data_IF_104448090824
#
_entry.id   IF_104448090824
#
_cell.length_a   1.000
_cell.length_b   1.000
_cell.length_c   1.000
_cell.angle_alpha   90.00
_cell.angle_beta   90.00
_cell.angle_gamma   90.00
#
_symmetry.space_group_name_H-M   'P 1'
#
loop_
_entity.id
_entity.type
_entity.pdbx_description
1 polymer ?
#
# COMPACT_ATOMS: atom_id res chain seq x y z
N UNK A 1 -24.81 51.25 37.04
CA UNK A 1 -23.86 50.11 36.84
C UNK A 1 -24.34 48.57 36.38
N UNK A 2 -25.83 48.07 36.63
CA UNK A 2 -25.95 46.64 36.62
C UNK A 2 -26.01 46.17 35.15
N UNK A 3 -25.91 46.59 34.29
CA UNK A 3 -26.32 45.90 32.72
C UNK A 3 -24.97 44.90 32.19
N UNK A 4 -24.11 45.67 32.67
CA UNK A 4 -22.65 44.62 32.07
C UNK A 4 -22.23 42.80 32.58
N UNK A 5 -23.03 43.08 34.13
CA UNK A 5 -22.89 41.62 34.64
C UNK A 5 -23.35 40.78 33.62
N UNK A 6 -25.04 41.01 32.86
CA UNK A 6 -25.75 40.45 32.67
C UNK A 6 -25.34 39.92 30.90
N UNK A 7 -24.35 41.18 30.35
CA UNK A 7 -23.93 40.59 28.91
C UNK A 7 -22.91 39.52 29.23
N UNK A 8 -21.86 39.40 30.37
CA UNK A 8 -20.92 38.55 30.57
C UNK A 8 -21.43 36.91 30.94
N UNK A 9 -22.81 36.65 31.76
CA UNK A 9 -23.71 35.97 31.92
C UNK A 9 -24.25 35.63 30.82
N UNK A 10 -24.98 35.89 29.52
CA UNK A 10 -25.13 35.54 28.45
C UNK A 10 -24.14 35.19 27.39
N UNK A 11 -22.49 35.59 27.25
CA UNK A 11 -21.93 35.10 26.21
C UNK A 11 -21.83 34.05 27.06
N UNK A 12 -21.22 33.60 28.36
CA UNK A 12 -21.10 32.45 28.57
C UNK A 12 -21.94 31.65 28.55
N UNK A 13 -23.17 31.57 28.56
CA UNK A 13 -24.24 30.29 28.48
C UNK A 13 -23.85 30.21 26.62
N UNK A 14 -23.64 31.03 26.13
CA UNK A 14 -23.79 31.02 24.40
C UNK A 14 -22.43 29.69 24.14
N UNK A 15 -21.09 30.73 24.90
CA UNK A 15 -20.25 29.24 24.93
C UNK A 15 -20.30 28.29 25.62
N UNK A 16 -20.68 27.99 26.32
CA UNK A 16 -21.35 26.23 26.77
C UNK A 16 -22.14 25.79 26.12
N UNK A 17 -23.34 26.39 25.21
CA UNK A 17 -24.41 25.75 24.19
C UNK A 17 -22.85 25.47 22.84
N UNK A 18 -22.52 26.23 22.60
CA UNK A 18 -21.70 25.89 21.23
C UNK A 18 -20.83 24.78 21.74
N UNK A 19 -19.84 25.24 22.72
CA UNK A 19 -19.13 23.70 23.54
C UNK A 19 -19.91 22.51 23.76
N UNK A 20 -21.28 22.27 23.89
CA UNK A 20 -21.59 21.37 24.16
C UNK A 20 -22.35 20.94 23.18
N UNK A 21 -22.46 21.51 21.47
CA UNK A 21 -22.92 21.07 20.34
C UNK A 21 -21.67 20.60 19.87
N UNK A 22 -20.54 21.12 19.94
CA UNK A 22 -18.93 20.30 19.39
C UNK A 22 -19.08 18.97 19.82
N UNK A 23 -19.01 18.79 21.33
CA UNK A 23 -19.01 17.45 22.15
C UNK A 23 -19.82 16.35 21.14
N UNK A 24 -20.84 16.48 20.48
CA UNK A 24 -21.66 15.84 19.62
C UNK A 24 -21.51 14.99 18.45
N UNK A 25 -20.10 16.08 18.21
CA UNK A 25 -19.32 15.68 16.81
C UNK A 25 -18.30 14.63 16.65
N UNK A 26 -18.23 13.74 17.76
CA UNK A 26 -17.37 12.24 17.85
C UNK A 26 -17.02 11.82 15.92
N UNK A 27 -16.16 12.13 15.33
CA UNK A 27 -16.11 11.80 14.44
C UNK A 27 -15.64 10.58 14.52
N UNK A 28 -16.14 9.40 14.70
CA UNK A 28 -15.65 7.86 14.36
C UNK A 28 -15.34 7.36 12.63
N UNK A 29 -14.10 7.44 12.97
CA UNK A 29 -13.20 7.16 12.17
C UNK A 29 -13.28 5.23 11.71
N UNK A 30 -14.04 4.85 11.17
CA UNK A 30 -14.47 3.36 10.93
C UNK A 30 -13.39 2.98 10.09
N UNK A 31 -12.32 2.89 10.45
CA UNK A 31 -11.18 1.90 9.21
C UNK A 31 -12.16 0.38 9.45
N UNK A 32 -12.26 0.05 7.76
CA UNK A 32 -12.77 -0.67 7.47
C UNK A 32 -12.10 -2.31 7.79
N UNK A 33 -12.26 -3.52 7.93
CA UNK A 33 -11.56 -3.94 8.20
C UNK A 33 -11.12 -4.67 7.19
N UNK A 34 -11.62 -4.35 5.91
CA UNK A 34 -10.22 -4.34 4.79
C UNK A 34 -9.21 -3.36 4.08
N UNK A 35 -8.98 -2.62 4.89
CA UNK A 35 -7.54 -1.55 5.23
C UNK A 35 -6.53 -2.30 6.49
N UNK A 36 -7.36 -2.74 7.27
CA UNK A 36 -6.45 -3.51 8.33
C UNK A 36 -5.87 -4.71 7.77
N UNK A 37 -6.65 -5.62 6.84
CA UNK A 37 -5.64 -6.76 6.43
C UNK A 37 -5.43 -6.44 5.61
N UNK A 38 -5.32 -5.32 4.60
CA UNK A 38 -3.87 -4.63 3.42
C UNK A 38 -2.64 -4.01 4.19
N UNK A 39 -2.76 -3.59 5.53
CA UNK A 39 -1.60 -2.89 5.92
C UNK A 39 -1.09 -4.11 6.83
N UNK A 40 -1.91 -5.26 7.85
CA UNK A 40 -1.29 -6.41 8.27
C UNK A 40 -0.14 -7.42 6.79
N UNK A 41 -0.63 -7.92 5.60
CA UNK A 41 -0.18 -7.99 4.82
C UNK A 41 1.14 -7.48 4.04
N UNK A 42 0.83 -6.30 4.03
CA UNK A 42 1.99 -5.18 3.47
C UNK A 42 3.05 -5.21 4.61
N UNK A 43 2.91 -5.52 5.73
CA UNK A 43 4.06 -6.17 7.16
C UNK A 43 4.44 -7.15 6.67
N UNK A 44 3.81 -8.05 6.42
CA UNK A 44 4.46 -9.52 6.22
C UNK A 44 5.03 -9.84 4.92
N UNK A 45 5.02 -9.19 4.32
CA UNK A 45 5.50 -9.37 2.90
C UNK A 45 7.27 -8.39 2.94
N UNK A 46 6.90 -7.71 3.87
CA UNK A 46 9.10 -7.01 4.14
C UNK A 46 9.32 -8.25 5.22
N UNK A 47 8.63 -8.93 6.15
CA UNK A 47 9.19 -9.93 7.25
C UNK A 47 9.95 -11.24 6.34
N UNK A 48 8.94 -11.86 5.23
CA UNK A 48 8.86 -12.94 4.86
C UNK A 48 9.99 -12.84 3.66
N UNK A 49 9.86 -11.87 2.64
CA UNK A 49 11.02 -11.66 1.73
C UNK A 49 12.37 -11.07 2.57
N UNK A 50 12.58 -10.28 3.19
CA UNK A 50 13.83 -10.64 4.15
C UNK A 50 14.64 -12.25 4.52
N UNK A 51 13.66 -12.72 5.05
CA UNK A 51 14.07 -14.12 5.33
C UNK A 51 14.59 -15.03 3.90
N UNK A 52 13.67 -15.02 3.09
CA UNK A 52 14.09 -15.33 1.66
C UNK A 52 15.17 -14.83 1.55
N UNK A 53 15.38 -13.89 1.39
CA UNK A 53 17.37 -13.25 1.34
C UNK A 53 17.78 -13.53 2.01
N UNK A 54 17.82 -13.62 3.19
CA UNK A 54 18.74 -14.15 4.15
C UNK A 54 19.30 -15.24 3.79
N UNK A 55 17.87 -16.01 3.60
CA UNK A 55 18.10 -17.94 3.38
C UNK A 55 19.07 -18.12 2.19
N UNK A 56 18.42 -17.15 0.96
CA UNK A 56 19.60 -17.21 -0.12
C UNK A 56 20.95 -17.05 0.03
N UNK A 57 21.14 -15.69 0.38
CA UNK A 57 22.47 -15.41 1.12
C UNK A 57 23.26 -16.78 1.79
N UNK A 58 22.92 -16.87 3.09
CA UNK A 58 23.30 -18.38 3.45
C UNK A 58 23.63 -19.53 2.72
N UNK A 59 23.16 -19.93 2.13
CA UNK A 59 22.72 -21.21 0.98
C UNK A 59 23.65 -20.58 0.09
N UNK A 60 24.49 -19.94 -0.45
CA UNK A 60 25.11 -19.46 -1.66
C UNK A 60 24.19 -20.19 -2.90
N UNK A 61 23.23 -19.44 -2.80
CA UNK A 61 21.84 -19.30 -3.84
C UNK A 61 21.88 -18.50 -4.77
N UNK A 62 21.39 -18.74 -6.56
CA UNK A 62 21.16 -17.05 -6.86
C UNK A 62 19.92 -16.96 -6.59
N UNK A 63 20.29 -15.84 -5.52
CA UNK A 63 19.51 -14.82 -4.62
C UNK A 63 18.54 -14.12 -5.60
N UNK A 64 18.78 -13.42 -7.03
CA UNK A 64 17.83 -12.97 -7.83
C UNK A 64 16.63 -13.97 -8.21
N UNK A 65 16.94 -15.36 -8.51
CA UNK A 65 15.86 -15.94 -9.64
C UNK A 65 15.04 -16.53 -7.91
N UNK A 66 15.86 -16.62 -7.30
CA UNK A 66 14.89 -16.91 -5.87
C UNK A 66 13.70 -15.85 -5.32
N UNK A 67 14.36 -15.12 -5.48
CA UNK A 67 13.25 -13.75 -4.84
C UNK A 67 12.13 -13.29 -6.17
N UNK A 68 12.79 -13.03 -7.01
CA UNK A 68 11.82 -13.34 -8.17
C UNK A 68 10.59 -14.45 -8.34
N UNK A 69 11.00 -15.62 -8.45
CA UNK A 69 10.18 -16.37 -7.88
C UNK A 69 8.99 -16.52 -6.96
N UNK A 70 9.65 -16.25 -5.88
CA UNK A 70 9.27 -15.99 -4.71
C UNK A 70 8.22 -14.40 -4.69
N UNK A 71 8.67 -13.51 -5.26
CA UNK A 71 7.51 -12.12 -5.47
C UNK A 71 6.94 -12.16 -6.43
N UNK A 72 7.03 -13.35 -7.23
CA UNK A 72 5.80 -13.33 -8.29
C UNK A 72 4.74 -14.40 -7.78
N UNK A 73 4.82 -15.39 -6.55
CA UNK A 73 4.47 -15.90 -6.29
C UNK A 73 3.58 -15.31 -4.94
N UNK A 74 3.91 -14.82 -4.38
CA UNK A 74 3.24 -13.38 -3.36
C UNK A 74 2.77 -12.41 -3.56
N UNK A 75 3.09 -12.18 -4.90
CA UNK A 75 2.42 -11.01 -5.81
C UNK A 75 0.83 -11.67 -5.98
N UNK A 76 0.50 -12.89 -6.16
CA UNK A 76 -0.83 -13.93 -6.74
C UNK A 76 -1.49 -13.52 -5.40
N UNK A 77 -0.87 -13.97 -4.06
CA UNK A 77 -1.17 -14.53 -3.00
C UNK A 77 -1.71 -12.70 -1.85
N UNK A 78 -1.05 -11.49 -2.74
CA UNK A 78 -1.78 -10.39 -1.97
C UNK A 78 -3.23 -9.66 -2.52
N UNK A 79 -3.37 -10.67 -4.21
CA UNK A 79 -4.41 -10.42 -4.54
C UNK A 79 -4.80 -8.89 -5.12
N UNK A 80 -3.89 -7.93 -4.85
CA UNK A 80 -3.77 -6.69 -5.11
C UNK A 80 -3.58 -6.25 -6.80
N UNK A 81 -4.34 -5.04 -7.28
CA UNK A 81 -4.12 -4.56 -8.69
C UNK A 81 -2.92 -4.61 -9.11
N UNK A 82 -2.33 -3.98 -8.13
CA UNK A 82 -0.81 -3.73 -8.60
C UNK A 82 0.44 -3.51 -7.58
N UNK A 83 1.59 -4.21 -7.70
CA UNK A 83 2.46 -3.81 -6.29
C UNK A 83 3.83 -4.15 -7.15
N UNK A 84 4.45 -3.18 -6.56
CA UNK A 84 5.93 -3.11 -7.15
C UNK A 84 6.90 -3.08 -5.70
N UNK A 85 8.24 -4.14 -5.84
CA UNK A 85 9.03 -4.72 -5.31
C UNK A 85 10.01 -4.31 -5.61
N UNK A 86 10.67 -3.40 -4.61
CA UNK A 86 12.32 -3.40 -5.27
C UNK A 86 13.65 -4.10 -3.96
N UNK A 87 14.51 -4.32 -4.30
CA UNK A 87 15.09 -5.46 -3.72
C UNK A 87 17.04 -5.41 -4.93
N UNK A 88 18.00 -5.33 -3.68
CA UNK A 88 18.95 -4.99 -4.07
C UNK A 88 19.99 -5.11 -3.06
N UNK A 89 21.15 -5.31 -3.73
CA UNK A 89 22.73 -5.29 -2.22
C UNK A 89 23.18 -4.21 -2.05
N UNK A 90 23.07 -2.81 -2.45
CA UNK A 90 23.89 -1.67 -2.42
C UNK A 90 24.92 -1.24 -3.63
N UNK A 91 24.85 -1.97 -4.09
CA UNK A 91 25.85 -2.10 -5.67
C UNK A 91 24.67 -1.88 -6.34
N UNK A 92 23.37 -2.62 -6.53
CA UNK A 92 22.71 -2.08 -7.89
C UNK A 92 21.33 -2.49 -7.04
N UNK A 93 20.18 -2.11 -7.62
CA UNK A 93 18.45 -2.20 -7.24
C UNK A 93 17.74 -2.45 -8.71
N UNK A 94 17.03 -3.73 -8.28
CA UNK A 94 16.39 -4.18 -9.22
C UNK A 94 14.76 -3.83 -8.67
N UNK A 95 13.63 -3.13 -9.68
CA UNK A 95 12.27 -3.38 -9.13
C UNK A 95 11.58 -4.24 -10.16
N UNK A 96 10.85 -5.42 -9.97
CA UNK A 96 9.46 -5.77 -10.07
C UNK A 96 8.13 -5.25 -10.17
N UNK A 97 7.40 -4.99 -11.12
CA UNK A 97 6.07 -4.74 -10.85
C UNK A 97 5.00 -5.47 -11.38
N UNK A 98 4.11 -5.83 -10.66
CA UNK A 98 3.50 -6.95 -11.28
C UNK A 98 1.84 -6.04 -11.29
N UNK A 99 1.06 -6.45 -12.47
CA UNK A 99 -0.34 -5.79 -12.89
C UNK A 99 -0.93 -6.77 -13.11
N UNK A 100 -2.30 -6.88 -12.92
CA UNK A 100 -3.08 -7.67 -12.88
C UNK A 100 -4.03 -7.19 -14.40
N UNK A 101 -3.70 -7.97 -15.42
CA UNK A 101 -4.57 -7.58 -16.09
C UNK A 101 -5.58 -8.42 -17.30
N UNK A 102 -7.15 -7.67 -17.41
CA UNK A 102 -7.70 -8.81 -18.24
C UNK A 102 -7.55 -9.33 -19.42
N UNK A 103 -7.23 -10.37 -19.12
CA UNK A 103 -7.07 -11.36 -20.71
C UNK A 103 -8.42 -12.06 -21.35
N UNK A 104 -9.58 -12.07 -20.64
CA UNK A 104 -10.82 -12.43 -21.11
C UNK A 104 -11.99 -12.66 -20.29
N UNK A 105 -13.01 -13.11 -20.34
CA UNK A 105 -14.14 -14.05 -20.21
C UNK A 105 -14.59 -14.95 -20.22
N UNK A 106 -15.04 -15.76 -19.33
CA UNK A 106 -16.09 -16.92 -20.06
C UNK A 106 -17.54 -16.62 -19.42
N UNK A 107 -18.41 -16.63 -20.05
CA UNK A 107 -19.67 -16.73 -19.98
C UNK A 107 -20.26 -18.28 -19.88
N UNK A 108 -21.46 -18.07 -19.05
CA UNK A 108 -22.50 -19.79 -19.50
C UNK A 108 -23.57 -18.25 -20.23
N UNK A 109 -24.15 -19.01 -21.24
CA UNK A 109 -25.10 -17.87 -22.26
C UNK A 109 -26.45 -19.09 -21.38
N UNK A 110 -27.30 -18.68 -20.25
CA UNK A 110 -28.30 -19.24 -20.04
C UNK A 110 -29.38 -18.15 -19.95
N UNK A 111 -29.42 -17.54 -20.84
CA UNK A 111 -30.76 -16.44 -20.97
C UNK A 111 -30.54 -15.23 -20.11
N UNK A 112 -29.86 -14.94 -18.70
CA UNK A 112 -29.04 -14.00 -18.77
C UNK A 112 -27.61 -14.51 -18.80
N UNK A 113 -26.43 -13.65 -19.34
CA UNK A 113 -25.27 -13.12 -19.79
C UNK A 113 -24.49 -13.23 -17.97
N UNK A 114 -23.93 -14.24 -17.94
CA UNK A 114 -23.32 -13.96 -16.18
C UNK A 114 -22.07 -14.45 -17.32
N UNK A 115 -21.09 -13.30 -16.86
CA UNK A 115 -19.43 -13.43 -17.77
C UNK A 115 -18.83 -13.70 -16.15
N UNK A 116 -17.84 -14.28 -16.28
CA UNK A 116 -16.35 -14.44 -15.13
C UNK A 116 -15.62 -13.96 -15.83
N UNK A 117 -14.83 -12.58 -15.51
CA UNK A 117 -13.66 -12.01 -16.06
C UNK A 117 -12.54 -13.19 -15.59
N UNK A 118 -11.75 -13.68 -16.75
CA UNK A 118 -10.26 -14.18 -16.10
C UNK A 118 -9.56 -12.82 -16.84
N UNK A 119 -8.68 -12.94 -15.32
CA UNK A 119 -7.58 -11.59 -14.83
C UNK A 119 -6.13 -12.81 -14.94
N UNK A 120 -5.15 -11.88 -15.58
CA UNK A 120 -3.61 -12.85 -15.57
C UNK A 120 -2.55 -11.97 -15.19
N UNK A 121 -1.98 -11.62 -14.00
CA UNK A 121 -0.95 -11.20 -13.32
C UNK A 121 0.06 -11.11 -14.23
N UNK A 122 0.85 -9.97 -14.63
CA UNK A 122 1.94 -9.71 -15.31
C UNK A 122 3.37 -9.34 -15.01
N UNK A 123 4.47 -9.88 -15.04
CA UNK A 123 5.23 -9.29 -14.46
C UNK A 123 6.07 -8.47 -15.60
N UNK A 124 6.05 -7.13 -15.04
CA UNK A 124 7.20 -5.91 -15.92
C UNK A 124 8.24 -5.67 -14.75
N UNK A 125 9.49 -5.15 -15.18
CA UNK A 125 10.94 -4.58 -15.39
C UNK A 125 10.50 -2.96 -14.92
N UNK A 126 10.48 -2.27 -13.69
CA UNK A 126 10.69 -1.05 -13.40
C UNK A 126 11.55 -0.42 -13.62
N UNK A 127 11.77 0.85 -14.04
CA UNK A 127 13.00 1.95 -14.03
C UNK A 127 13.07 1.93 -12.35
N UNK A 128 14.67 1.57 -12.10
CA UNK A 128 15.14 2.26 -10.66
C UNK A 128 15.95 3.24 -11.07
N UNK A 129 15.91 4.83 -10.00
CA UNK A 129 16.63 5.20 -10.02
C UNK A 129 17.63 5.43 -9.03
N UNK A 130 18.72 5.52 -8.61
CA UNK A 130 19.81 5.69 -7.53
C UNK A 130 20.06 7.12 -7.72
N UNK A 131 20.43 7.68 -6.26
CA UNK A 131 20.65 8.77 -5.89
C UNK A 131 21.31 8.62 -4.54
N UNK A 132 22.64 9.60 -4.48
CA UNK A 132 23.25 9.02 -2.95
C UNK A 132 23.33 7.85 -1.99
N UNK A 133 21.84 8.55 -1.52
CA UNK A 133 21.43 7.97 -0.26
C UNK A 133 19.73 7.43 -0.31
N UNK A 134 19.45 7.11 -2.00
CA UNK A 134 18.00 7.40 -1.86
C UNK A 134 17.77 6.39 -3.48
N UNK A 135 16.87 5.44 -3.17
CA UNK A 135 16.01 5.27 -4.37
C UNK A 135 14.42 5.21 -4.66
N UNK A 136 14.38 5.74 -6.05
CA UNK A 136 13.05 5.97 -6.33
C UNK A 136 12.99 5.27 -7.98
N UNK A 137 11.59 5.19 -7.42
CA UNK A 137 10.33 4.72 -8.63
C UNK A 137 9.25 5.31 -9.07
N UNK A 138 9.10 5.18 -10.34
CA UNK A 138 7.96 6.14 -10.36
C UNK A 138 6.49 4.96 -10.87
N UNK A 139 5.64 5.30 -10.94
CA UNK A 139 4.55 4.28 -11.15
C UNK A 139 3.08 5.80 -11.45
N UNK A 140 2.86 5.49 -12.47
CA UNK A 140 2.07 6.27 -13.16
C UNK A 140 1.85 7.52 -12.69
N UNK A 141 3.50 8.41 -13.19
CA UNK A 141 3.90 9.62 -12.70
C UNK A 141 4.40 10.42 -11.25
N UNK A 142 4.19 8.98 -10.46
CA UNK A 142 4.00 9.68 -8.82
C UNK A 142 5.60 8.94 -8.76
N UNK A 143 6.37 9.54 -8.27
CA UNK A 143 7.52 9.19 -7.42
C UNK A 143 7.73 8.70 -6.15
N UNK A 144 8.25 7.08 -5.82
CA UNK A 144 8.45 6.62 -4.59
C UNK A 144 9.28 6.89 -4.43
N UNK A 145 9.82 7.32 -3.12
CA UNK A 145 11.28 7.31 -2.88
C UNK A 145 11.92 6.96 -1.23
N UNK A 146 13.07 5.85 -1.57
CA UNK A 146 13.00 5.20 -0.59
C UNK A 146 14.92 5.51 0.43
N UNK A 147 14.98 5.91 1.40
CA UNK A 147 16.09 6.60 1.96
C UNK A 147 17.01 5.02 2.10
N UNK A 148 18.01 4.87 1.91
CA UNK A 148 18.74 4.09 1.99
C UNK A 148 19.35 3.69 3.35
N UNK A 149 19.26 2.64 4.28
CA UNK A 149 20.17 2.30 5.42
C UNK A 149 20.54 1.07 5.57
N UNK A 150 21.83 1.09 6.00
CA UNK A 150 22.55 0.01 5.84
C UNK A 150 21.72 -1.45 6.28
N UNK A 151 21.90 -2.05 5.32
CA UNK A 151 20.94 -3.62 5.57
C UNK A 151 19.52 -3.62 5.64
N UNK A 152 19.02 -2.48 4.94
CA UNK A 152 18.17 -2.38 4.02
C UNK A 152 18.09 -2.64 2.29
N UNK A 153 17.77 -4.01 2.09
CA UNK A 153 18.10 -4.15 1.36
C UNK A 153 16.69 -4.46 0.16
N UNK A 154 15.45 -4.55 0.62
CA UNK A 154 14.27 -4.56 0.50
C UNK A 154 12.95 -3.65 0.42
N UNK A 155 12.94 -3.28 -0.32
CA UNK A 155 11.44 -2.55 -0.40
C UNK A 155 10.39 -2.38 -1.29
N UNK A 156 9.24 -2.33 -0.57
CA UNK A 156 8.20 -2.06 -1.89
C UNK A 156 7.05 -0.95 -1.85
N UNK A 157 6.40 -1.13 -2.54
CA UNK A 157 4.84 -0.07 -2.90
C UNK A 157 3.61 -1.15 -3.27
N UNK A 158 2.98 -1.31 -2.49
CA UNK A 158 1.52 -2.30 -2.85
C UNK A 158 0.37 -1.13 -3.31
N UNK A 159 -0.60 -1.03 -4.18
CA UNK A 159 -0.95 -0.26 -4.70
C UNK A 159 -2.51 -1.29 -4.35
N UNK A 160 -3.52 -0.69 -3.46
CA UNK A 160 -5.16 -0.72 -3.85
C UNK A 160 -5.62 -0.01 -4.31
N UNK A 161 -7.24 -0.36 -5.45
CA UNK A 161 -8.07 0.69 -5.55
C UNK A 161 -9.65 -0.15 -5.21
N UNK A 162 -9.98 0.50 -4.40
CA UNK A 162 -11.45 0.15 -3.83
C UNK A 162 -12.46 1.40 -3.62
N UNK A 163 -13.49 1.39 -4.72
CA UNK A 163 -14.57 2.83 -4.52
C UNK A 163 -13.74 3.53 -5.02
N UNK A 164 -13.14 3.48 -5.89
CA UNK A 164 -12.10 5.42 -6.26
C UNK A 164 -11.70 5.92 -5.22
N UNK A 165 -11.41 4.54 -3.93
CA UNK A 165 -9.93 5.44 -2.99
C UNK A 165 -8.65 4.41 -3.52
N UNK A 166 -7.46 5.21 -3.69
CA UNK A 166 -6.35 4.67 -3.47
C UNK A 166 -5.44 4.39 -2.24
N UNK A 167 -5.18 3.08 -1.93
CA UNK A 167 -4.38 2.83 -1.23
C UNK A 167 -3.21 2.60 -1.15
N UNK A 168 -2.18 3.13 -0.29
CA UNK A 168 -0.72 2.73 -1.07
C UNK A 168 -0.65 2.57 0.67
N UNK A 169 1.22 0.79 0.61
CA UNK A 169 1.84 1.21 1.89
C UNK A 169 2.85 0.67 1.33
N UNK A 170 3.80 1.37 1.93
CA UNK A 170 5.19 1.22 1.78
C UNK A 170 6.38 1.09 2.71
N UNK A 171 7.09 0.12 2.37
CA UNK A 171 8.36 -0.76 3.64
C UNK A 171 9.34 -0.85 2.71
#
# INVERSE_FOLDING_TARGET
>A
MNKRGQFFIMAAIIVVVVISGLTGVATYINVGNEQRTFYDLSKEVGFETKKVLDWGVFNDREIDSLTEDFLFKYSDYIGQNEVIFIYGNGEGYKALRFEENRVGSIGLDTGMVKEININRRTEKKANVILSENDVSVSINEISYDFNLREGQNFFFVIIKEVQNERFVATG
#
